data_IF_269857692626
#
_entry.id   IF_269857692626
#
_cell.length_a   1.000
_cell.length_b   1.000
_cell.length_c   1.000
_cell.angle_alpha   90.00
_cell.angle_beta   90.00
_cell.angle_gamma   90.00
#
_symmetry.space_group_name_H-M   'P 1'
#
loop_
_entity.id
_entity.type
_entity.pdbx_description
1 polymer ?
#
# COMPACT_ATOMS: atom_id res chain seq x y z
N UNK A 1 -20.81 -40.49 68.13
CA UNK A 1 -19.99 -40.21 66.70
C UNK A 1 -21.02 -38.99 65.94
N UNK A 2 -20.63 -37.72 66.20
CA UNK A 2 -21.70 -37.14 66.01
C UNK A 2 -21.00 -35.54 65.71
N UNK A 3 -21.66 -35.31 64.68
CA UNK A 3 -20.92 -33.74 64.32
C UNK A 3 -19.89 -33.01 64.06
N UNK A 4 -20.00 -32.86 62.79
CA UNK A 4 -18.30 -31.97 61.95
C UNK A 4 -19.12 -30.25 61.31
N UNK A 5 -19.52 -29.71 62.15
CA UNK A 5 -19.29 -28.11 62.02
C UNK A 5 -18.14 -27.31 61.20
N UNK A 6 -18.78 -26.40 60.03
CA UNK A 6 -17.62 -26.35 59.09
C UNK A 6 -17.08 -24.44 59.68
N UNK A 7 -16.47 -23.79 59.89
CA UNK A 7 -16.15 -22.86 60.19
C UNK A 7 -15.37 -22.33 59.50
N UNK A 8 -15.61 -21.60 58.48
CA UNK A 8 -14.68 -21.19 57.03
C UNK A 8 -14.32 -19.77 58.08
N UNK A 9 -12.61 -19.61 57.94
CA UNK A 9 -11.99 -18.79 58.58
C UNK A 9 -11.76 -17.71 57.30
N UNK A 10 -11.76 -16.34 57.95
CA UNK A 10 -12.47 -15.06 57.55
C UNK A 10 -11.59 -14.31 56.34
N UNK A 11 -12.37 -13.45 55.65
CA UNK A 11 -12.08 -13.07 54.30
C UNK A 11 -10.73 -11.72 54.98
N UNK A 12 -9.83 -11.77 54.38
CA UNK A 12 -9.14 -10.64 53.81
C UNK A 12 -9.24 -10.16 52.54
N UNK A 13 -10.11 -9.07 53.00
CA UNK A 13 -9.90 -8.57 51.56
C UNK A 13 -9.03 -7.24 50.85
N UNK A 14 -8.14 -8.35 50.01
CA UNK A 14 -7.83 -7.30 49.08
C UNK A 14 -8.63 -6.05 48.98
N UNK A 15 -8.44 -5.31 49.11
CA UNK A 15 -8.91 -4.27 48.39
C UNK A 15 -8.16 -3.84 47.06
N UNK A 16 -8.58 -4.27 45.27
CA UNK A 16 -7.34 -3.62 44.41
C UNK A 16 -8.33 -2.51 44.04
N UNK A 17 -7.32 -1.57 44.63
CA UNK A 17 -7.86 -0.20 44.25
C UNK A 17 -7.48 -0.17 42.60
N UNK A 18 -8.55 0.03 41.32
CA UNK A 18 -8.17 0.27 39.77
C UNK A 18 -7.74 1.38 40.20
N UNK A 19 -6.67 1.77 40.13
CA UNK A 19 -5.86 2.88 39.72
C UNK A 19 -6.25 3.21 37.79
N UNK A 20 -7.17 3.65 37.77
CA UNK A 20 -7.59 3.91 36.51
C UNK A 20 -6.54 5.23 36.02
N UNK A 21 -5.75 4.36 35.49
CA UNK A 21 -5.07 5.38 34.54
C UNK A 21 -5.30 6.14 33.69
N UNK A 22 -5.90 7.40 34.43
CA UNK A 22 -6.17 8.69 33.57
C UNK A 22 -5.61 8.89 32.44
N UNK A 23 -6.49 8.39 31.09
CA UNK A 23 -6.24 8.55 30.12
C UNK A 23 -5.12 10.45 29.67
N UNK A 24 -4.10 9.92 29.08
CA UNK A 24 -3.30 11.38 28.87
C UNK A 24 -4.33 12.40 27.95
N UNK A 25 -5.03 13.69 29.02
CA UNK A 25 -5.50 14.47 28.44
C UNK A 25 -4.74 15.56 27.33
N UNK A 26 -5.30 14.89 26.04
CA UNK A 26 -5.14 15.48 24.74
C UNK A 26 -5.04 17.10 24.77
N UNK A 27 -3.72 17.39 24.46
CA UNK A 27 -3.34 18.75 24.50
C UNK A 27 -4.91 19.08 23.51
N UNK A 28 -5.35 20.44 24.63
CA UNK A 28 -6.50 21.31 23.51
C UNK A 28 -5.79 22.03 22.30
N UNK A 29 -4.16 22.12 22.25
CA UNK A 29 -3.44 22.99 21.46
C UNK A 29 -2.96 21.42 20.24
N UNK A 30 -3.54 20.95 19.49
CA UNK A 30 -3.38 20.31 18.31
C UNK A 30 -3.63 20.74 16.97
N UNK A 31 -2.97 21.79 16.60
CA UNK A 31 -2.92 21.92 15.20
C UNK A 31 -3.21 21.10 14.39
N UNK A 32 -5.07 21.14 13.45
CA UNK A 32 -4.45 20.31 12.22
C UNK A 32 -3.71 20.47 10.94
N UNK A 33 -2.24 19.64 11.10
CA UNK A 33 -1.56 19.68 10.03
C UNK A 33 -2.36 20.07 8.65
N UNK A 34 -1.64 21.41 7.65
CA UNK A 34 -1.79 21.66 6.62
C UNK A 34 -1.04 20.60 5.91
N UNK A 35 -1.32 20.36 3.98
CA UNK A 35 -0.67 19.82 3.14
C UNK A 35 0.30 20.56 3.07
N UNK A 36 1.43 20.41 3.07
CA UNK A 36 2.63 21.56 2.93
C UNK A 36 3.16 21.43 1.29
N UNK A 37 3.40 20.46 0.78
CA UNK A 37 3.81 19.89 -0.46
C UNK A 37 3.81 18.73 -0.86
N UNK A 38 3.41 18.48 -2.03
CA UNK A 38 3.45 17.29 -3.12
C UNK A 38 4.45 17.06 -3.76
N UNK A 39 5.08 15.48 -3.67
CA UNK A 39 5.64 14.68 -4.96
C UNK A 39 4.61 13.92 -6.04
N UNK A 40 5.00 14.14 -6.89
CA UNK A 40 4.52 13.65 -8.24
C UNK A 40 5.03 12.54 -9.06
N UNK A 41 4.60 12.03 -9.52
CA UNK A 41 5.02 11.34 -11.17
C UNK A 41 5.02 9.93 -10.87
N UNK A 42 5.25 9.55 -9.22
CA UNK A 42 5.64 7.97 -8.81
C UNK A 42 3.99 7.08 -9.45
N UNK A 43 3.94 5.95 -9.47
CA UNK A 43 2.68 5.19 -9.72
C UNK A 43 2.54 4.29 -8.65
N UNK A 44 1.36 4.93 -7.95
CA UNK A 44 0.72 3.98 -6.58
C UNK A 44 -0.63 3.16 -7.14
N UNK A 45 -0.59 2.13 -7.96
CA UNK A 45 -1.97 1.60 -8.64
C UNK A 45 -2.37 0.25 -8.35
N UNK A 46 -1.04 -0.87 -8.15
CA UNK A 46 -1.60 -2.42 -8.20
C UNK A 46 -1.19 -2.76 -6.85
N UNK A 47 -0.64 -1.91 -5.66
CA UNK A 47 -0.55 -2.58 -4.19
C UNK A 47 -0.90 -1.33 -3.67
N UNK A 48 -1.14 -1.45 -2.47
CA UNK A 48 -2.38 -0.50 -1.55
C UNK A 48 -0.62 -0.47 -0.40
N UNK A 49 0.48 -0.62 -0.53
CA UNK A 49 1.65 -0.40 0.44
C UNK A 49 2.87 0.16 -0.69
N UNK A 50 3.24 1.55 -0.31
CA UNK A 50 4.13 2.31 -0.38
C UNK A 50 4.79 3.07 0.37
N UNK A 51 5.96 2.77 0.54
CA UNK A 51 6.88 3.67 1.49
C UNK A 51 7.20 4.79 1.05
N UNK A 52 7.05 6.08 1.28
CA UNK A 52 7.61 7.44 1.60
C UNK A 52 8.21 7.69 2.62
N UNK A 53 9.97 7.86 2.35
CA UNK A 53 10.76 8.33 3.22
C UNK A 53 11.65 9.55 2.87
N UNK A 54 12.32 10.14 4.19
CA UNK A 54 13.24 10.82 4.36
C UNK A 54 14.77 10.67 3.59
N UNK A 55 15.55 11.19 2.88
CA UNK A 55 17.00 11.07 2.65
C UNK A 55 17.80 11.72 2.75
N UNK A 56 18.14 12.03 4.25
CA UNK A 56 19.32 13.00 4.94
C UNK A 56 18.31 14.11 5.27
N UNK A 57 18.71 15.33 4.93
CA UNK A 57 17.31 16.96 5.22
C UNK A 57 17.37 16.93 3.46
N UNK A 58 17.84 16.83 2.56
CA UNK A 58 17.31 17.96 1.10
C UNK A 58 16.33 16.65 0.64
N UNK A 59 16.44 15.49 0.64
CA UNK A 59 15.72 14.74 -0.37
C UNK A 59 14.40 13.83 0.06
N UNK A 60 13.00 13.83 -0.72
CA UNK A 60 12.29 12.78 0.01
C UNK A 60 12.08 11.89 -1.18
N UNK A 61 11.96 10.24 -0.69
CA UNK A 61 12.05 9.44 -1.75
C UNK A 61 10.64 8.48 -2.03
N UNK A 62 10.54 7.69 -2.64
CA UNK A 62 9.37 6.73 -2.69
C UNK A 62 9.33 5.98 -3.83
N UNK A 63 9.05 4.45 -3.50
CA UNK A 63 8.95 3.72 -4.19
C UNK A 63 7.65 3.93 -5.66
N UNK A 64 7.56 2.79 -6.67
CA UNK A 64 6.80 3.22 -7.57
C UNK A 64 6.43 1.43 -8.09
N UNK A 65 5.27 1.36 -8.58
CA UNK A 65 4.64 0.23 -9.46
C UNK A 65 5.30 0.40 -10.44
N UNK A 66 6.39 1.10 -10.98
CA UNK A 66 7.08 1.29 -12.19
C UNK A 66 8.29 0.14 -12.09
N UNK A 67 8.29 0.00 -10.99
CA UNK A 67 10.03 -0.63 -10.41
C UNK A 67 11.19 0.09 -10.54
N UNK A 68 10.66 1.73 -10.03
CA UNK A 68 11.53 2.72 -9.81
C UNK A 68 11.75 3.35 -8.62
N UNK A 69 12.59 3.59 -8.13
CA UNK A 69 12.82 4.90 -7.00
C UNK A 69 12.34 5.79 -7.51
N UNK A 70 12.02 6.99 -7.12
CA UNK A 70 12.11 8.51 -7.37
C UNK A 70 12.52 9.47 -6.27
N UNK A 71 13.55 10.32 -6.37
CA UNK A 71 13.98 10.82 -5.36
C UNK A 71 14.21 12.03 -5.46
N UNK A 72 13.45 12.97 -5.23
CA UNK A 72 13.03 13.84 -4.96
C UNK A 72 13.24 15.27 -4.11
N UNK A 73 13.96 16.59 -4.66
CA UNK A 73 14.38 17.87 -3.92
C UNK A 73 13.44 18.25 -2.86
N UNK A 74 13.42 18.14 -1.73
CA UNK A 74 12.60 18.09 -0.46
C UNK A 74 11.68 19.89 -0.37
N UNK A 75 12.17 20.58 -1.10
CA UNK A 75 12.26 22.43 -1.19
C UNK A 75 11.15 22.51 -2.07
N UNK A 76 12.04 21.81 -3.32
CA UNK A 76 11.05 22.16 -4.80
C UNK A 76 10.10 21.52 -5.39
N UNK A 77 10.36 20.20 -4.77
CA UNK A 77 9.61 18.83 -5.34
C UNK A 77 10.03 18.68 -7.01
N UNK A 78 11.28 19.03 -7.19
CA UNK A 78 11.66 18.82 -8.32
C UNK A 78 12.36 17.81 -8.57
N UNK A 79 11.86 16.48 -9.52
CA UNK A 79 12.69 14.84 -9.37
C UNK A 79 14.48 14.87 -9.73
N UNK A 80 15.36 14.52 -8.60
CA UNK A 80 16.61 14.92 -9.05
C UNK A 80 17.21 13.32 -9.70
N UNK A 81 17.06 12.22 -8.71
CA UNK A 81 17.14 11.05 -9.24
C UNK A 81 16.09 10.04 -9.24
N UNK A 82 16.26 9.00 -10.30
CA UNK A 82 15.53 8.46 -10.80
C UNK A 82 16.64 6.80 -10.83
N UNK A 83 16.10 5.48 -9.95
CA UNK A 83 17.03 4.10 -9.67
C UNK A 83 16.08 2.98 -9.76
N UNK A 84 16.51 2.82 -11.09
CA UNK A 84 15.73 1.18 -11.32
C UNK A 84 15.90 0.13 -10.40
N UNK A 85 14.86 0.14 -9.56
CA UNK A 85 15.54 -1.03 -8.45
C UNK A 85 14.93 -2.07 -8.87
N UNK A 86 13.61 -2.20 -9.31
CA UNK A 86 12.72 -3.86 -9.33
C UNK A 86 12.12 -3.34 -10.86
N UNK A 87 12.13 -5.12 -11.69
CA UNK A 87 11.41 -5.28 -12.64
C UNK A 87 9.76 -4.61 -12.86
N UNK A 88 9.26 -4.44 -11.64
CA UNK A 88 8.12 -4.22 -11.61
C UNK A 88 7.80 -2.97 -10.19
N UNK A 89 7.94 -4.12 -9.50
CA UNK A 89 7.52 -2.86 -8.19
C UNK A 89 8.41 -2.40 -6.74
N UNK A 90 8.53 -1.67 -6.86
CA UNK A 90 9.48 -1.12 -5.12
C UNK A 90 8.50 -0.72 -4.10
N UNK A 91 8.35 -1.33 -3.10
CA UNK A 91 8.00 -1.40 -2.02
C UNK A 91 8.50 -0.39 -0.77
N UNK A 92 9.31 -0.76 -0.08
CA UNK A 92 9.87 -0.60 0.69
C UNK A 92 11.34 0.12 0.33
N UNK A 93 11.64 1.17 1.36
CA UNK A 93 13.20 2.01 1.05
C UNK A 93 13.60 2.29 2.83
N UNK A 94 14.68 1.59 2.72
CA UNK A 94 15.25 1.77 4.22
C UNK A 94 16.46 2.40 4.33
N UNK A 95 16.58 3.51 4.04
CA UNK A 95 17.88 4.44 4.27
C UNK A 95 18.59 4.26 5.73
N UNK A 96 19.96 3.63 5.36
CA UNK A 96 20.49 3.41 6.58
C UNK A 96 20.77 5.10 7.84
N UNK A 97 20.80 4.58 8.76
CA UNK A 97 19.91 5.64 9.94
C UNK A 97 21.30 6.68 10.10
N UNK A 98 22.99 6.73 9.73
CA UNK A 98 23.66 7.55 9.25
C UNK A 98 24.77 6.96 8.60
N UNK A 99 24.57 6.31 7.39
CA UNK A 99 25.71 5.99 5.89
C UNK A 99 24.59 6.56 4.95
N UNK A 100 25.46 6.76 4.17
CA UNK A 100 24.72 6.78 2.77
C UNK A 100 24.44 5.94 1.24
N UNK A 101 23.91 4.59 2.42
CA UNK A 101 23.31 3.62 1.73
C UNK A 101 21.84 3.13 1.92
N UNK A 102 21.56 3.03 0.83
CA UNK A 102 19.72 2.15 1.05
C UNK A 102 19.50 1.64 0.97
N UNK A 103 18.63 0.53 1.60
CA UNK A 103 18.26 -0.82 1.31
C UNK A 103 16.87 -0.41 0.54
N UNK A 104 16.70 -1.48 -0.12
CA UNK A 104 15.29 -1.67 -0.98
C UNK A 104 14.43 -2.86 -1.57
N UNK A 105 13.96 -2.79 -1.15
CA UNK A 105 12.86 -4.20 -1.74
C UNK A 105 11.79 -3.65 -2.16
N UNK A 106 10.80 -4.47 -3.60
CA UNK A 106 10.04 -4.90 -3.68
C UNK A 106 9.22 -6.37 -4.13
N UNK A 107 8.80 -6.89 -5.20
CA UNK A 107 7.84 -7.62 -5.35
C UNK A 107 8.82 -8.95 -6.31
N UNK A 108 9.95 -8.68 -6.76
CA UNK A 108 11.14 -9.47 -7.43
C UNK A 108 11.29 -10.12 -5.67
N UNK A 109 12.83 -11.09 -5.99
CA UNK A 109 12.88 -11.99 -5.41
C UNK A 109 14.37 -11.53 -4.84
N UNK A 110 14.68 -10.24 -4.42
CA UNK A 110 15.69 -10.00 -4.42
C UNK A 110 15.56 -8.52 -3.54
N UNK A 111 16.64 -8.43 -2.79
CA UNK A 111 17.13 -6.88 -2.20
C UNK A 111 17.97 -6.25 -2.56
N UNK A 112 17.97 -4.84 -2.76
CA UNK A 112 19.40 -4.08 -3.09
C UNK A 112 20.23 -3.32 -2.49
N UNK A 113 21.26 -2.90 -2.50
CA UNK A 113 21.65 -2.07 -1.89
C UNK A 113 22.53 -1.20 -2.62
N UNK A 114 21.97 0.24 -2.10
CA UNK A 114 22.55 1.44 -2.78
C UNK A 114 23.81 2.51 -2.13
N UNK A 115 24.43 3.11 -3.03
CA UNK A 115 25.56 3.72 -2.27
C UNK A 115 26.45 4.52 -3.28
N UNK A 116 27.08 5.73 -2.93
CA UNK A 116 27.13 6.92 -3.99
C UNK A 116 28.30 6.43 -4.22
N UNK A 117 28.58 5.60 -5.39
CA UNK A 117 29.70 4.98 -5.54
C UNK A 117 30.10 5.20 -6.85
N UNK A 118 29.68 5.89 -8.24
CA UNK A 118 29.83 6.86 -9.10
C UNK A 118 30.49 8.29 -8.64
N UNK A 119 31.67 8.27 -9.70
CA UNK A 119 32.69 9.77 -9.53
C UNK A 119 31.58 11.12 -10.06
N UNK A 120 31.01 10.89 -11.50
CA UNK A 120 30.43 11.90 -12.21
C UNK A 120 28.79 11.78 -11.15
N UNK A 121 27.86 12.70 -11.19
CA UNK A 121 26.43 12.68 -11.35
C UNK A 121 26.05 12.17 -12.63
N UNK A 122 25.21 11.27 -12.58
CA UNK A 122 24.45 11.16 -14.14
C UNK A 122 22.81 10.80 -14.04
N UNK A 123 22.20 11.80 -13.70
CA UNK A 123 20.52 11.76 -14.02
C UNK A 123 20.02 12.09 -15.26
N UNK A 124 19.10 11.13 -16.23
CA UNK A 124 18.81 11.56 -17.53
C UNK A 124 17.33 12.18 -17.20
N UNK A 125 17.59 13.14 -17.22
CA UNK A 125 16.39 14.23 -17.01
C UNK A 125 14.62 13.28 -18.58
N UNK A 126 15.49 13.30 -19.45
CA UNK A 126 14.59 12.88 -20.51
C UNK A 126 13.86 11.68 -20.28
N UNK A 127 14.76 10.58 -19.79
CA UNK A 127 13.78 9.54 -19.44
C UNK A 127 13.26 9.43 -18.66
N UNK A 128 13.50 10.28 -17.35
CA UNK A 128 12.54 10.88 -16.23
C UNK A 128 11.41 11.09 -16.46
N UNK A 129 11.19 11.96 -17.37
CA UNK A 129 10.14 12.63 -18.13
C UNK A 129 9.40 11.76 -18.95
N UNK A 130 9.72 11.10 -19.41
CA UNK A 130 9.07 10.12 -20.71
C UNK A 130 8.52 8.99 -19.20
N UNK A 131 8.98 8.63 -18.43
CA UNK A 131 8.74 7.82 -17.64
C UNK A 131 7.53 7.91 -16.31
N UNK A 132 7.36 9.52 -16.52
CA UNK A 132 6.43 10.41 -15.38
C UNK A 132 5.51 10.07 -16.31
N UNK A 133 5.70 11.00 -17.58
CA UNK A 133 4.13 10.66 -18.35
C UNK A 133 3.70 9.50 -18.70
N UNK A 134 4.39 8.32 -18.52
CA UNK A 134 3.76 7.20 -18.81
C UNK A 134 3.44 6.82 -17.38
N UNK A 135 3.67 7.24 -16.30
CA UNK A 135 2.82 6.69 -15.45
C UNK A 135 1.63 7.45 -14.84
N UNK A 136 1.54 8.76 -15.33
CA UNK A 136 0.49 9.48 -15.57
C UNK A 136 -0.76 8.85 -16.19
N UNK A 137 -0.85 8.55 -17.37
CA UNK A 137 -1.30 7.62 -18.23
C UNK A 137 -1.79 6.38 -17.90
N UNK A 138 -0.70 5.85 -17.19
CA UNK A 138 -1.33 4.58 -16.63
C UNK A 138 -2.38 4.46 -14.92
N UNK A 139 -2.09 5.79 -14.49
CA UNK A 139 -2.92 5.70 -13.58
C UNK A 139 -4.12 6.57 -13.85
N UNK A 140 -4.55 7.21 -14.88
CA UNK A 140 -5.18 7.20 -15.30
C UNK A 140 -6.57 6.30 -16.12
N UNK A 141 -5.92 4.77 -16.76
CA UNK A 141 -6.34 3.96 -17.33
C UNK A 141 -6.87 2.94 -15.73
N UNK A 142 -6.08 3.33 -15.01
CA UNK A 142 -5.87 2.42 -14.06
C UNK A 142 -7.28 3.07 -12.78
N UNK A 143 -7.33 4.18 -12.64
CA UNK A 143 -8.08 4.99 -11.98
C UNK A 143 -9.68 4.38 -11.06
N UNK A 144 -10.44 3.21 -12.23
CA UNK A 144 -11.68 3.06 -11.91
C UNK A 144 -11.06 1.13 -12.09
N UNK A 145 -10.32 0.65 -12.13
CA UNK A 145 -9.93 -0.85 -12.52
C UNK A 145 -10.27 -1.27 -10.89
N UNK A 146 -10.47 -2.30 -10.61
CA UNK A 146 -10.73 -2.72 -9.57
C UNK A 146 -9.90 -3.88 -9.42
N UNK A 147 -8.76 -4.23 -9.01
CA UNK A 147 -8.43 -5.71 -8.89
C UNK A 147 -9.27 -6.91 -8.46
N UNK A 148 -9.21 -8.19 -9.00
CA UNK A 148 -10.14 -8.74 -8.26
C UNK A 148 -9.40 -10.57 -8.55
N UNK A 149 -9.45 -11.48 -7.73
CA UNK A 149 -8.84 -13.09 -7.95
C UNK A 149 -9.40 -13.38 -9.26
N UNK A 150 -8.11 -13.99 -9.76
CA UNK A 150 -8.59 -14.53 -10.93
C UNK A 150 -9.73 -15.51 -11.00
N UNK A 151 -9.66 -16.40 -10.17
CA UNK A 151 -10.75 -17.39 -9.52
C UNK A 151 -12.09 -16.75 -9.73
N UNK A 152 -12.05 -15.81 -8.84
CA UNK A 152 -13.74 -15.25 -8.96
C UNK A 152 -13.98 -14.58 -10.24
N UNK A 153 -13.45 -14.11 -11.48
CA UNK A 153 -13.26 -13.71 -12.62
C UNK A 153 -13.83 -15.23 -13.65
N UNK A 154 -13.38 -15.90 -13.09
CA UNK A 154 -13.37 -17.32 -13.94
C UNK A 154 -14.96 -17.67 -13.69
N UNK A 155 -14.83 -17.91 -11.89
CA UNK A 155 -16.57 -18.23 -11.81
C UNK A 155 -17.65 -17.35 -12.37
N UNK A 156 -17.28 -15.76 -12.43
CA UNK A 156 -18.15 -14.82 -12.95
C UNK A 156 -18.77 -15.35 -14.56
N UNK A 157 -17.56 -15.34 -15.01
CA UNK A 157 -17.77 -15.46 -16.42
C UNK A 157 -18.34 -16.80 -16.96
N UNK A 158 -18.38 -17.64 -16.27
CA UNK A 158 -18.48 -19.08 -16.11
C UNK A 158 -20.20 -19.12 -15.53
N UNK A 159 -20.57 -18.34 -15.07
CA UNK A 159 -22.08 -18.27 -14.28
C UNK A 159 -22.95 -17.00 -15.25
N UNK A 160 -22.10 -16.45 -16.07
CA UNK A 160 -22.82 -15.17 -16.78
C UNK A 160 -22.92 -15.79 -18.13
N UNK A 161 -21.99 -16.86 -18.65
CA UNK A 161 -22.48 -17.54 -19.58
C UNK A 161 -23.11 -19.12 -19.81
N UNK A 162 -23.16 -19.68 -18.10
CA UNK A 162 -24.41 -20.31 -18.20
C UNK A 162 -25.91 -19.96 -18.35
N UNK A 163 -26.21 -18.24 -17.64
CA UNK A 163 -27.30 -17.36 -17.75
C UNK A 163 -27.65 -17.11 -19.46
N UNK A 164 -26.87 -16.85 -19.92
CA UNK A 164 -26.94 -16.61 -21.62
C UNK A 164 -27.16 -17.74 -22.39
N UNK A 165 -26.84 -18.95 -21.46
CA UNK A 165 -27.04 -19.97 -22.56
C UNK A 165 -28.81 -20.47 -22.33
N UNK A 166 -28.69 -20.70 -20.67
CA UNK A 166 -30.06 -20.93 -20.43
C UNK A 166 -31.44 -20.08 -20.80
N UNK A 167 -31.16 -18.67 -21.20
CA UNK A 167 -31.80 -17.50 -21.79
C UNK A 167 -32.27 -18.22 -23.35
N UNK A 168 -31.20 -18.47 -23.82
CA UNK A 168 -31.12 -18.81 -24.94
C UNK A 168 -32.56 -20.13 -25.44
N UNK A 169 -32.28 -20.45 -24.12
CA UNK A 169 -32.74 -22.26 -24.21
C UNK A 169 -34.79 -22.05 -24.13
N UNK A 170 -34.57 -21.30 -23.33
CA UNK A 170 -35.90 -20.42 -23.25
C UNK A 170 -36.66 -19.18 -23.97
N UNK A 171 -35.92 -18.98 -24.72
CA UNK A 171 -36.48 -18.05 -25.87
C UNK A 171 -37.16 -19.09 -27.20
N UNK A 172 -36.14 -19.93 -27.36
CA UNK A 172 -36.57 -20.64 -28.42
C UNK A 172 -37.41 -21.49 -27.65
N UNK A 173 -38.04 -22.19 -26.90
CA UNK A 173 -38.94 -23.10 -26.33
C UNK A 173 -40.39 -22.22 -26.50
N UNK A 174 -39.89 -20.76 -26.33
CA UNK A 174 -41.43 -20.10 -26.44
C UNK A 174 -41.64 -19.81 -28.34
N UNK A 175 -40.62 -19.43 -29.16
CA UNK A 175 -41.52 -19.66 -30.27
C UNK A 175 -41.90 -20.48 -30.52
N UNK A 176 -41.05 -21.52 -30.40
CA UNK A 176 -41.89 -23.15 -30.65
C UNK A 176 -43.45 -23.06 -30.18
N UNK A 177 -43.69 -22.34 -29.13
CA UNK A 177 -45.14 -22.56 -28.44
C UNK A 177 -46.55 -21.59 -28.57
N UNK A 178 -46.03 -20.65 -29.53
CA UNK A 178 -46.62 -19.73 -30.01
C UNK A 178 -47.00 -20.18 -31.62
N UNK A 179 -46.37 -20.94 -32.18
CA UNK A 179 -46.45 -21.79 -33.77
C UNK A 179 -47.19 -22.46 -33.39
N UNK A 180 -48.35 -23.09 -32.11
CA UNK A 180 -48.98 -25.08 -32.49
C UNK A 180 -50.15 -24.44 -32.21
#
# INVERSE_FOLDING_TARGET
MSDVELDYDSDEDEEMTSQAESEPAIPDDIYEPQMKMKYVGHRNARTMIKEATFWGNDHVMSGSDCGHIFIWDRKTADLKMLLQADQHVVNCLQPHPTLPILATSGIDHDIKLWAPIREEPNFDAKMADDLVKRNAIMLEETKDTITVPAAFMIRMLACLNQIRRGGRIRSRRREDSEDS
#
